data_IF_087118293744
#
_entry.id   IF_087118293744
#
_cell.length_a   1.000
_cell.length_b   1.000
_cell.length_c   1.000
_cell.angle_alpha   90.00
_cell.angle_beta   90.00
_cell.angle_gamma   90.00
#
_symmetry.space_group_name_H-M   'P 1'
#
loop_
_entity.id
_entity.type
_entity.pdbx_description
1 polymer ?
#
# COMPACT_ATOMS: atom_id res chain seq x y z
N UNK A 1 12.08 49.23 20.03
CA UNK A 1 12.80 48.32 20.60
C UNK A 1 13.32 47.84 21.49
N UNK A 2 12.54 47.08 22.58
CA UNK A 2 13.92 46.24 23.72
C UNK A 2 13.25 45.08 24.50
N UNK A 3 13.45 43.74 24.14
CA UNK A 3 13.75 42.60 24.70
C UNK A 3 14.51 41.77 24.70
N UNK A 4 15.58 41.41 25.21
CA UNK A 4 15.56 39.80 25.66
C UNK A 4 15.49 39.53 26.48
N UNK A 5 14.61 38.74 27.05
CA UNK A 5 14.36 38.21 28.54
C UNK A 5 15.46 36.86 28.68
N UNK A 6 16.41 36.49 30.17
CA UNK A 6 17.38 36.15 30.21
C UNK A 6 16.90 34.64 30.01
N UNK A 7 18.26 33.61 29.99
CA UNK A 7 18.42 32.36 29.70
C UNK A 7 18.21 31.03 30.64
N UNK A 8 17.31 30.12 30.44
CA UNK A 8 16.97 29.18 31.37
C UNK A 8 17.27 28.99 32.44
N UNK A 9 16.65 28.07 33.43
CA UNK A 9 17.54 27.85 34.68
C UNK A 9 17.30 26.43 34.48
N UNK A 10 18.14 25.68 34.23
CA UNK A 10 18.62 24.25 35.07
C UNK A 10 18.07 23.61 36.24
N UNK A 11 16.88 23.36 36.36
CA UNK A 11 17.07 22.49 36.99
C UNK A 11 17.42 20.53 37.15
N UNK A 12 18.02 20.35 37.89
CA UNK A 12 18.34 18.96 38.01
C UNK A 12 17.41 18.23 38.59
N UNK A 13 17.29 16.80 38.65
CA UNK A 13 16.25 16.12 38.83
C UNK A 13 16.45 15.41 40.02
N UNK A 14 15.41 15.34 40.92
CA UNK A 14 15.66 14.93 42.10
C UNK A 14 15.57 13.17 42.32
N UNK A 15 16.68 12.69 43.29
CA UNK A 15 16.43 10.84 43.34
C UNK A 15 15.41 10.39 43.27
N UNK A 16 15.65 8.96 43.24
CA UNK A 16 14.72 8.00 43.13
C UNK A 16 14.77 7.18 44.58
N UNK A 17 13.70 7.09 45.47
CA UNK A 17 13.92 6.21 46.44
C UNK A 17 13.90 4.27 45.93
N UNK A 18 15.25 3.76 46.71
CA UNK A 18 15.16 2.64 46.50
C UNK A 18 15.61 1.85 47.82
N UNK A 19 15.31 0.49 48.17
CA UNK A 19 13.93 -0.27 49.01
C UNK A 19 14.40 -1.29 50.08
N UNK A 20 13.25 -1.42 51.05
CA UNK A 20 13.65 -2.12 51.99
C UNK A 20 12.33 -3.28 52.24
N UNK A 21 12.24 -4.29 52.95
CA UNK A 21 12.92 -5.64 52.97
C UNK A 21 11.95 -6.72 52.75
N UNK A 22 12.69 -8.12 52.35
CA UNK A 22 11.89 -9.54 52.74
C UNK A 22 10.53 -9.32 53.34
N UNK A 23 9.57 -9.86 53.49
CA UNK A 23 9.06 -11.42 53.48
C UNK A 23 8.01 -12.21 53.34
N UNK A 24 8.71 -13.33 53.22
CA UNK A 24 7.75 -14.45 53.26
C UNK A 24 7.63 -15.41 54.28
N UNK A 25 7.09 -16.90 54.59
CA UNK A 25 5.52 -16.81 54.07
C UNK A 25 4.72 -17.43 55.43
N UNK A 26 3.26 -17.55 54.76
CA UNK A 26 3.14 -18.66 55.76
C UNK A 26 2.29 -19.64 54.39
N UNK A 27 1.90 -20.88 54.80
CA UNK A 27 1.55 -22.28 54.51
C UNK A 27 0.55 -22.27 53.32
N UNK A 28 1.12 -23.56 52.74
CA UNK A 28 0.17 -23.84 51.69
C UNK A 28 -1.41 -24.69 52.35
N UNK A 29 -2.66 -24.11 51.51
CA UNK A 29 -3.21 -25.26 51.65
C UNK A 29 -3.56 -25.68 49.74
N UNK A 30 -3.33 -27.35 49.47
CA UNK A 30 -3.90 -27.93 48.32
C UNK A 30 -4.77 -28.95 48.95
N UNK A 31 -5.74 -29.44 47.61
CA UNK A 31 -6.58 -29.00 46.62
C UNK A 31 -7.83 -28.86 46.84
N UNK A 32 -8.39 -27.88 46.31
CA UNK A 32 -9.91 -28.34 45.93
C UNK A 32 -10.29 -27.89 44.20
N UNK A 33 -11.07 -29.44 44.29
CA UNK A 33 -11.43 -30.05 43.05
C UNK A 33 -12.34 -28.75 42.06
N UNK A 34 -12.03 -28.18 40.52
CA UNK A 34 -12.66 -27.79 40.13
C UNK A 34 -12.51 -27.88 38.80
N UNK A 35 -13.41 -28.52 38.00
CA UNK A 35 -13.43 -29.06 36.31
C UNK A 35 -13.33 -28.28 35.38
N UNK A 36 -11.97 -29.06 34.65
CA UNK A 36 -11.14 -28.88 33.46
C UNK A 36 -11.77 -27.67 32.63
N UNK A 37 -10.81 -26.49 32.34
CA UNK A 37 -11.33 -25.50 31.21
C UNK A 37 -11.17 -26.42 30.45
N UNK A 38 -12.48 -27.14 29.92
CA UNK A 38 -12.49 -26.95 27.98
C UNK A 38 -11.13 -26.30 27.63
N UNK A 39 -10.41 -27.39 26.30
CA UNK A 39 -9.86 -26.94 25.85
C UNK A 39 -10.50 -26.28 24.40
N UNK A 40 -9.90 -24.93 24.81
CA UNK A 40 -10.24 -24.14 23.61
C UNK A 40 -9.38 -24.29 22.37
N UNK A 41 -10.29 -24.54 21.09
CA UNK A 41 -10.73 -24.54 19.74
C UNK A 41 -8.89 -24.60 19.33
N UNK A 42 -7.90 -25.73 18.84
CA UNK A 42 -7.19 -25.44 17.73
C UNK A 42 -7.18 -24.49 16.66
N UNK A 43 -6.16 -23.61 16.74
CA UNK A 43 -5.77 -22.74 16.08
C UNK A 43 -6.30 -22.92 14.36
N UNK A 44 -7.22 -22.10 14.23
CA UNK A 44 -7.31 -22.52 12.44
C UNK A 44 -6.97 -21.80 11.44
N UNK A 45 -6.19 -20.79 12.27
CA UNK A 45 -4.85 -20.01 11.75
C UNK A 45 -3.32 -20.92 10.95
N UNK A 46 -2.86 -21.47 12.05
CA UNK A 46 -1.86 -22.31 11.48
C UNK A 46 -2.67 -23.61 10.61
N UNK A 47 -3.58 -24.09 10.64
CA UNK A 47 -4.53 -24.97 9.66
C UNK A 47 -4.35 -24.23 8.00
N UNK A 48 -4.65 -22.89 7.98
CA UNK A 48 -4.87 -22.58 7.04
C UNK A 48 -3.16 -22.38 6.50
N UNK A 49 -2.33 -22.22 6.85
CA UNK A 49 -0.99 -22.33 6.04
C UNK A 49 -0.10 -23.38 6.14
N UNK A 50 -0.44 -24.62 7.19
CA UNK A 50 -0.43 -25.84 6.65
C UNK A 50 -1.14 -26.29 5.43
N UNK A 51 -2.50 -26.11 5.13
CA UNK A 51 -3.15 -26.63 4.07
C UNK A 51 -2.60 -25.81 2.28
N UNK A 52 -1.74 -24.46 3.03
CA UNK A 52 -1.20 -23.63 2.04
C UNK A 52 0.40 -24.50 1.48
N UNK A 53 0.94 -25.03 2.52
CA UNK A 53 2.54 -25.42 2.20
C UNK A 53 2.18 -27.01 1.97
N UNK A 54 0.98 -27.86 2.11
CA UNK A 54 0.39 -29.23 1.27
C UNK A 54 0.05 -29.25 0.28
N UNK A 55 -0.24 -27.89 -0.21
CA UNK A 55 -0.66 -27.69 -1.59
C UNK A 55 0.97 -27.43 -2.41
N UNK A 56 2.03 -27.35 -1.91
CA UNK A 56 3.36 -27.10 -2.91
C UNK A 56 4.12 -28.70 -3.17
N UNK A 57 3.54 -28.60 -4.73
CA UNK A 57 4.09 -30.02 -5.20
C UNK A 57 5.18 -30.17 -4.89
N UNK A 58 5.62 -31.78 -3.78
CA UNK A 58 6.43 -32.00 -3.00
C UNK A 58 7.78 -32.55 -4.55
N UNK A 59 9.10 -31.74 -4.24
CA UNK A 59 10.29 -31.59 -4.89
C UNK A 59 10.52 -33.54 -5.27
N UNK A 60 10.24 -34.29 -6.63
CA UNK A 60 10.80 -35.17 -6.92
C UNK A 60 12.48 -35.17 -6.94
N UNK A 61 13.07 -36.52 -6.42
CA UNK A 61 14.75 -36.64 -6.70
C UNK A 61 15.53 -36.42 -7.49
N UNK A 62 14.85 -37.22 -8.79
CA UNK A 62 15.33 -37.02 -9.63
C UNK A 62 14.91 -36.01 -11.05
N UNK A 63 14.66 -34.86 -10.35
CA UNK A 63 14.56 -33.64 -11.26
C UNK A 63 13.64 -33.24 -11.99
N UNK A 64 12.52 -34.65 -12.26
CA UNK A 64 11.48 -34.71 -13.42
C UNK A 64 10.29 -33.00 -13.18
N UNK A 65 10.36 -32.66 -11.84
CA UNK A 65 9.21 -32.19 -12.06
C UNK A 65 9.55 -30.46 -11.39
N UNK A 66 10.81 -30.29 -11.44
CA UNK A 66 11.47 -28.99 -11.13
C UNK A 66 10.93 -27.63 -12.20
N UNK A 67 11.23 -28.04 -13.05
CA UNK A 67 10.11 -26.80 -13.98
C UNK A 67 8.63 -26.74 -13.74
N UNK A 68 8.23 -27.61 -13.27
CA UNK A 68 6.71 -27.53 -12.89
C UNK A 68 6.79 -26.50 -11.67
N UNK A 69 7.04 -27.16 -10.88
CA UNK A 69 7.58 -26.22 -9.28
C UNK A 69 8.24 -24.79 -9.52
N UNK A 70 9.06 -24.83 -10.32
CA UNK A 70 9.35 -23.52 -10.48
C UNK A 70 8.75 -22.53 -11.58
N UNK A 71 7.84 -22.69 -12.38
CA UNK A 71 6.77 -22.18 -12.50
C UNK A 71 5.53 -22.18 -11.57
N UNK A 72 5.15 -23.09 -10.68
CA UNK A 72 4.32 -22.83 -9.97
C UNK A 72 4.41 -22.23 -8.83
N UNK A 73 5.67 -21.87 -8.19
CA UNK A 73 6.79 -20.99 -7.64
C UNK A 73 6.65 -19.41 -8.55
N UNK A 74 7.03 -19.11 -9.01
CA UNK A 74 7.08 -17.83 -9.52
C UNK A 74 6.09 -17.07 -10.09
N UNK A 75 5.08 -17.76 -10.36
CA UNK A 75 3.48 -17.25 -11.28
C UNK A 75 2.99 -16.13 -10.09
N UNK A 76 2.41 -17.23 -8.82
CA UNK A 76 2.06 -16.22 -7.60
C UNK A 76 2.76 -15.27 -7.14
N UNK A 77 3.95 -15.44 -7.02
CA UNK A 77 5.07 -14.34 -6.74
C UNK A 77 4.83 -13.32 -7.27
N UNK A 78 4.78 -13.56 -9.08
CA UNK A 78 5.11 -12.14 -9.78
C UNK A 78 3.46 -11.73 -9.74
N UNK A 79 2.73 -12.51 -9.63
CA UNK A 79 1.14 -11.94 -9.16
C UNK A 79 1.08 -11.22 -8.05
N UNK A 80 1.55 -11.43 -7.23
CA UNK A 80 1.73 -10.51 -5.61
C UNK A 80 2.44 -9.44 -5.76
N UNK A 81 3.71 -9.54 -6.75
CA UNK A 81 4.34 -7.85 -6.60
C UNK A 81 3.93 -7.11 -7.51
N UNK A 82 2.97 -7.80 -8.73
CA UNK A 82 2.39 -6.82 -9.92
C UNK A 82 1.37 -6.23 -8.99
N UNK A 83 0.49 -6.94 -8.08
CA UNK A 83 -0.54 -6.20 -7.66
C UNK A 83 0.06 -5.37 -6.61
N UNK A 84 1.06 -5.59 -5.91
CA UNK A 84 2.00 -4.75 -4.86
C UNK A 84 1.93 -3.73 -5.75
N UNK A 85 3.01 -3.80 -6.85
CA UNK A 85 2.97 -2.38 -7.52
C UNK A 85 2.08 -1.63 -8.06
N UNK A 86 1.27 -1.88 -8.44
CA UNK A 86 -0.05 -1.21 -8.46
C UNK A 86 -0.70 -0.73 -7.80
N UNK A 87 -0.76 -0.45 -6.71
CA UNK A 87 -1.35 0.14 -5.53
C UNK A 87 -0.12 0.71 -5.02
N UNK A 88 0.68 0.50 -4.86
CA UNK A 88 2.21 1.18 -4.22
C UNK A 88 3.00 2.33 -5.21
N UNK A 89 2.82 2.34 -6.39
CA UNK A 89 3.05 3.38 -7.26
C UNK A 89 2.56 4.93 -7.35
N UNK A 90 3.68 5.75 -7.11
CA UNK A 90 2.90 6.95 -7.14
C UNK A 90 4.30 8.02 -8.02
N UNK A 91 3.09 9.38 -8.05
CA UNK A 91 3.92 10.02 -9.30
C UNK A 91 3.71 11.18 -8.70
N UNK A 92 4.91 11.63 -8.12
CA UNK A 92 4.80 13.22 -7.49
C UNK A 92 5.33 14.32 -8.53
N UNK A 93 6.07 13.43 -9.52
CA UNK A 93 6.32 14.94 -10.98
C UNK A 93 4.94 14.56 -11.83
N UNK A 94 4.35 15.93 -12.25
CA UNK A 94 3.60 15.77 -13.06
C UNK A 94 3.74 15.86 -14.18
N UNK A 95 5.04 16.30 -14.59
CA UNK A 95 5.56 16.28 -15.81
C UNK A 95 5.88 14.84 -16.23
N UNK A 96 5.67 13.93 -15.29
CA UNK A 96 5.92 12.52 -15.87
C UNK A 96 4.45 11.47 -15.53
N UNK A 97 3.45 12.19 -15.43
CA UNK A 97 2.42 11.47 -15.37
C UNK A 97 1.46 10.71 -16.13
N UNK A 98 1.85 11.11 -17.43
CA UNK A 98 1.46 10.56 -18.59
C UNK A 98 2.22 9.10 -18.65
N UNK A 99 3.35 9.23 -18.88
CA UNK A 99 4.07 7.91 -18.47
C UNK A 99 3.89 7.20 -17.39
N UNK A 100 3.99 7.90 -16.00
CA UNK A 100 3.18 6.82 -14.90
C UNK A 100 2.26 6.20 -15.16
N UNK A 101 1.39 6.63 -15.78
CA UNK A 101 -0.29 6.11 -16.16
C UNK A 101 -0.31 4.97 -17.32
N UNK A 102 0.95 5.48 -18.22
CA UNK A 102 1.26 3.87 -19.11
C UNK A 102 1.80 2.86 -18.46
N UNK A 103 2.45 2.89 -17.38
CA UNK A 103 2.92 1.96 -16.40
C UNK A 103 2.09 1.11 -15.98
N UNK A 104 1.00 2.44 -15.54
CA UNK A 104 -0.09 1.05 -14.62
C UNK A 104 -0.51 0.58 -15.68
N UNK A 105 -1.04 0.79 -16.57
CA UNK A 105 -1.78 -0.34 -18.00
C UNK A 105 -1.02 -1.38 -17.52
N UNK A 106 0.06 -0.34 -18.24
CA UNK A 106 1.39 -1.76 -18.37
C UNK A 106 0.96 -3.03 -17.19
N UNK A 107 1.26 -2.65 -16.04
CA UNK A 107 1.18 -3.24 -15.19
C UNK A 107 -0.34 -4.65 -15.03
N UNK A 108 -1.54 -3.27 -15.66
CA UNK A 108 -3.01 -3.97 -15.55
C UNK A 108 -2.83 -5.41 -16.75
N UNK A 109 -2.14 -5.01 -18.01
CA UNK A 109 -1.98 -6.01 -18.71
C UNK A 109 -1.01 -6.75 -18.29
N UNK A 110 -0.02 -6.86 -18.11
CA UNK A 110 0.78 -8.06 -17.23
C UNK A 110 -0.01 -8.63 -16.18
N UNK A 111 -0.66 -8.23 -15.64
CA UNK A 111 -1.61 -8.95 -14.36
C UNK A 111 -2.47 -9.83 -15.08
N UNK A 112 -3.34 -9.19 -16.36
CA UNK A 112 -4.35 -10.23 -16.99
C UNK A 112 -4.04 -11.25 -18.17
N UNK A 113 -2.84 -11.16 -18.49
CA UNK A 113 -1.43 -12.22 -18.87
C UNK A 113 -1.33 -13.57 -18.11
N UNK A 114 -1.17 -13.10 -16.55
CA UNK A 114 -1.31 -13.42 -15.33
C UNK A 114 -2.40 -14.04 -14.86
N UNK A 115 -3.63 -14.27 -15.31
CA UNK A 115 -4.85 -14.20 -14.95
C UNK A 115 -5.69 -13.37 -14.10
N UNK A 116 -5.42 -12.28 -13.35
CA UNK A 116 -5.62 -11.68 -12.75
C UNK A 116 -6.52 -10.33 -13.49
N UNK A 117 -7.49 -10.71 -12.71
CA UNK A 117 -8.19 -9.83 -12.91
C UNK A 117 -9.01 -8.66 -12.00
N UNK A 118 -8.30 -7.14 -12.53
CA UNK A 118 -8.42 -6.26 -10.85
C UNK A 118 -9.82 -5.65 -11.64
N UNK A 119 -10.59 -5.55 -10.34
CA UNK A 119 -11.60 -4.69 -11.02
C UNK A 119 -11.77 -3.27 -11.00
N UNK A 120 -12.23 -2.60 -12.43
CA UNK A 120 -11.93 -1.15 -12.91
C UNK A 120 -12.05 0.04 -11.80
N UNK A 121 -13.46 -0.69 -10.67
CA UNK A 121 -13.01 0.51 -9.17
C UNK A 121 -11.83 0.23 -8.04
N UNK A 122 -11.43 -0.60 -8.52
CA UNK A 122 -9.92 -0.77 -7.76
C UNK A 122 -8.73 -0.09 -8.43
N UNK A 123 -8.96 -0.34 -10.19
CA UNK A 123 -8.18 0.48 -10.91
C UNK A 123 -8.38 2.09 -10.91
N UNK A 124 -9.62 2.28 -10.81
CA UNK A 124 -10.28 3.47 -10.68
C UNK A 124 -9.53 4.06 -9.14
N UNK A 125 -9.29 3.27 -7.91
CA UNK A 125 -8.72 3.99 -7.34
C UNK A 125 -7.29 3.98 -6.96
N UNK A 126 -6.40 3.22 -7.58
CA UNK A 126 -5.15 3.21 -7.86
C UNK A 126 -5.01 4.63 -8.73
N UNK A 127 -5.30 4.95 -9.70
CA UNK A 127 -5.20 5.99 -10.90
C UNK A 127 -5.31 7.17 -9.86
N UNK A 128 -6.41 7.16 -9.22
CA UNK A 128 -6.97 8.45 -8.08
C UNK A 128 -5.56 8.75 -7.24
N UNK A 129 -5.27 7.60 -6.35
CA UNK A 129 -4.42 8.06 -5.19
C UNK A 129 -3.04 7.57 -6.10
N UNK A 130 -2.58 7.45 -7.30
CA UNK A 130 -1.13 7.56 -7.81
C UNK A 130 -0.88 9.10 -8.61
N UNK A 131 -1.67 9.45 -8.90
CA UNK A 131 -1.73 10.82 -9.77
C UNK A 131 -1.57 12.02 -8.78
N UNK A 132 -0.76 13.04 -9.50
CA UNK A 132 -0.40 13.83 -8.64
C UNK A 132 -1.14 15.10 -8.34
N UNK A 133 -1.27 16.03 -6.74
CA UNK A 133 -2.18 16.67 -6.73
C UNK A 133 -3.23 17.95 -7.47
N UNK A 134 -2.13 18.07 -8.35
CA UNK A 134 -2.50 19.30 -9.75
C UNK A 134 -3.34 18.96 -10.19
N UNK A 135 -3.76 17.30 -10.44
CA UNK A 135 -4.68 16.63 -11.48
C UNK A 135 -6.10 16.41 -11.03
N UNK A 136 -5.77 16.45 -9.35
CA UNK A 136 -7.07 16.12 -8.25
C UNK A 136 -8.62 17.13 -8.68
N UNK A 137 -8.32 18.49 -9.29
CA UNK A 137 -9.52 19.33 -9.12
C UNK A 137 -10.18 18.38 -11.02
N UNK A 138 -9.20 17.86 -11.48
CA UNK A 138 -9.45 17.43 -12.65
C UNK A 138 -10.62 16.07 -12.57
N UNK A 139 -9.87 15.55 -11.92
CA UNK A 139 -10.29 14.01 -11.28
C UNK A 139 -11.54 13.80 -10.53
N UNK A 140 -11.68 14.93 -9.79
CA UNK A 140 -12.82 15.11 -8.92
C UNK A 140 -13.64 16.03 -9.60
N UNK A 141 -13.78 16.69 -10.85
CA UNK A 141 -14.67 17.14 -11.67
C UNK A 141 -15.50 16.44 -12.34
N UNK A 142 -14.82 15.08 -13.02
CA UNK A 142 -15.35 13.74 -13.60
C UNK A 142 -15.95 12.98 -12.13
N UNK A 143 -15.24 12.41 -10.94
CA UNK A 143 -15.99 12.19 -10.38
C UNK A 143 -17.32 12.66 -9.63
N UNK A 144 -17.75 14.01 -10.31
CA UNK A 144 -18.92 14.81 -9.53
C UNK A 144 -19.87 15.23 -10.93
N UNK A 145 -19.27 14.64 -12.36
CA UNK A 145 -20.67 14.70 -13.53
C UNK A 145 -20.91 13.03 -13.36
N UNK A 146 -19.86 11.94 -12.71
CA UNK A 146 -21.01 10.52 -12.76
C UNK A 146 -21.27 10.66 -11.25
N UNK A 147 -21.35 11.36 -10.77
CA UNK A 147 -22.54 11.80 -9.50
C UNK A 147 -23.13 10.16 -9.44
N UNK A 148 -24.10 10.18 -10.36
CA UNK A 148 -25.07 9.40 -10.07
C UNK A 148 -25.04 8.05 -10.68
N UNK A 149 -24.23 7.79 -11.62
CA UNK A 149 -23.67 6.81 -12.11
C UNK A 149 -22.44 6.68 -12.23
N UNK A 150 -21.72 5.87 -11.07
CA UNK A 150 -20.37 5.42 -10.64
C UNK A 150 -20.09 4.73 -11.64
N UNK A 151 -20.78 4.11 -11.89
CA UNK A 151 -20.13 3.13 -13.13
C UNK A 151 -20.31 2.97 -14.22
N UNK A 152 -20.55 4.34 -14.80
CA UNK A 152 -20.06 4.51 -16.14
C UNK A 152 -18.85 5.56 -16.45
N UNK A 153 -18.11 5.79 -15.26
CA UNK A 153 -16.85 6.61 -15.36
C UNK A 153 -16.11 4.96 -14.99
N UNK A 154 -15.31 4.74 -16.27
CA UNK A 154 -14.21 4.17 -16.62
C UNK A 154 -12.91 4.86 -16.25
N UNK A 155 -11.99 3.55 -15.80
CA UNK A 155 -10.41 4.36 -15.73
C UNK A 155 -9.73 4.64 -16.87
N UNK A 156 -10.38 4.29 -18.20
CA UNK A 156 -9.80 5.20 -19.33
C UNK A 156 -10.26 6.66 -19.48
N UNK A 157 -11.37 6.63 -19.07
CA UNK A 157 -11.50 8.47 -18.79
C UNK A 157 -11.21 9.21 -18.17
N UNK A 158 -10.69 8.65 -17.07
CA UNK A 158 -9.60 8.94 -15.93
C UNK A 158 -8.30 9.16 -16.67
N UNK A 159 -7.82 8.16 -16.99
CA UNK A 159 -6.31 8.38 -17.71
C UNK A 159 -6.47 9.05 -18.89
N UNK A 160 -7.31 9.13 -20.04
CA UNK A 160 -7.39 10.03 -20.42
C UNK A 160 -7.36 11.36 -20.40
N UNK A 161 -8.40 12.35 -19.42
CA UNK A 161 -8.27 13.36 -18.56
C UNK A 161 -7.53 13.84 -18.38
N UNK A 162 -6.18 13.04 -17.51
CA UNK A 162 -4.84 13.69 -17.14
C UNK A 162 -4.22 13.84 -18.48
N UNK A 163 -4.12 12.40 -18.89
CA UNK A 163 -3.25 13.20 -20.24
C UNK A 163 -3.45 14.01 -20.76
N UNK A 164 -4.46 14.48 -21.24
CA UNK A 164 -4.84 15.28 -21.85
C UNK A 164 -4.78 16.89 -21.49
N UNK A 165 -4.83 17.30 -19.59
CA UNK A 165 -3.96 18.41 -19.30
C UNK A 165 -2.90 18.43 -19.07
N UNK A 166 -2.56 16.83 -18.76
CA UNK A 166 -0.75 16.98 -18.78
C UNK A 166 -0.12 18.14 -19.96
N UNK A 167 -1.16 17.43 -20.87
CA UNK A 167 -0.33 18.02 -21.92
C UNK A 167 -0.92 19.44 -22.74
N UNK A 168 -1.78 20.31 -22.26
CA UNK A 168 -1.92 21.16 -22.20
C UNK A 168 -1.52 22.30 -21.12
N UNK A 169 -0.92 21.82 -19.93
CA UNK A 169 0.08 22.30 -19.07
C UNK A 169 1.44 22.97 -19.80
N UNK A 170 2.10 21.83 -20.59
CA UNK A 170 2.99 21.78 -21.11
C UNK A 170 3.30 23.23 -22.30
N UNK A 171 1.61 23.15 -22.95
CA UNK A 171 2.07 24.44 -24.25
C UNK A 171 1.87 25.78 -23.64
N UNK A 172 1.19 25.87 -22.42
CA UNK A 172 1.39 27.18 -21.58
C UNK A 172 2.42 27.84 -21.31
N UNK A 173 3.54 27.12 -21.07
CA UNK A 173 4.93 26.97 -20.79
C UNK A 173 5.48 27.58 -21.82
N UNK A 174 5.49 27.49 -23.13
CA UNK A 174 6.24 27.71 -23.71
C UNK A 174 5.89 28.76 -24.67
N UNK A 175 4.56 28.93 -25.06
CA UNK A 175 3.77 30.49 -25.06
C UNK A 175 4.36 31.59 -24.16
N UNK A 176 4.69 31.12 -22.70
CA UNK A 176 5.23 32.44 -21.95
C UNK A 176 6.92 32.97 -22.39
N UNK A 177 7.36 31.96 -22.86
CA UNK A 177 8.83 32.07 -23.05
C UNK A 177 9.04 33.00 -24.59
N UNK A 178 7.84 33.20 -25.66
CA UNK A 178 7.57 34.07 -26.71
C UNK A 178 7.69 35.38 -26.34
N UNK A 179 7.24 35.83 -25.05
CA UNK A 179 7.12 36.90 -24.82
C UNK A 179 8.30 37.91 -24.04
N UNK A 180 9.31 37.09 -23.96
CA UNK A 180 10.52 37.84 -23.20
C UNK A 180 11.42 38.44 -24.19
N UNK A 181 11.51 37.93 -25.46
CA UNK A 181 13.11 38.14 -26.63
C UNK A 181 12.29 39.21 -26.98
N UNK A 182 12.10 40.59 -27.05
CA UNK A 182 11.74 41.83 -28.07
C UNK A 182 12.12 43.17 -26.78
N UNK A 183 13.60 43.45 -26.27
CA UNK A 183 13.51 44.81 -25.67
C UNK A 183 14.66 45.67 -27.04
#
# INVERSE_FOLDING_TARGET
MPSPLNPPSCHSPDPEPNPKPHSNPPDSPSPSSNPDPNPSEPDDDMSKATKAFNKVMKLEKDGSNWSTWDYDAKDPLTKASLEKRLFSLTCTNPAKAGKHLDNLIAIMDELAEHGVSIPDSQFKLAIISSTPDVYQATIKALITVYREEPNKLTPEMLITAVHTEASSSNKSQESANYCNDNF
#
